data_IF_459005084532
#
_entry.id   IF_459005084532
#
_cell.length_a   1.000
_cell.length_b   1.000
_cell.length_c   1.000
_cell.angle_alpha   90.00
_cell.angle_beta   90.00
_cell.angle_gamma   90.00
#
_symmetry.space_group_name_H-M   'P 1'
#
loop_
_entity.id
_entity.type
_entity.pdbx_description
1 polymer ?
#
# COMPACT_ATOMS: atom_id res chain seq x y z
N UNK A 1 -17.28 -33.40 -27.27
CA UNK A 1 -17.04 -33.35 -26.11
C UNK A 1 -15.15 -32.48 -25.56
N UNK A 2 -14.45 -32.84 -26.82
CA UNK A 2 -13.34 -32.23 -25.94
C UNK A 2 -12.88 -30.94 -26.09
N UNK A 3 -13.38 -30.11 -26.36
CA UNK A 3 -13.19 -28.91 -26.56
C UNK A 3 -13.69 -28.18 -25.03
N UNK A 4 -14.33 -28.17 -24.84
CA UNK A 4 -14.73 -27.29 -23.47
C UNK A 4 -13.83 -28.02 -22.51
N UNK A 5 -13.28 -29.19 -22.56
CA UNK A 5 -12.64 -29.42 -21.05
C UNK A 5 -10.74 -28.51 -21.48
N UNK A 6 -10.45 -28.08 -22.96
CA UNK A 6 -9.70 -27.56 -22.67
C UNK A 6 -9.62 -25.91 -23.08
N UNK A 7 -10.73 -25.59 -23.13
CA UNK A 7 -11.01 -24.32 -23.02
C UNK A 7 -11.40 -24.16 -21.29
N UNK A 8 -11.39 -24.73 -20.49
CA UNK A 8 -12.11 -24.59 -19.05
C UNK A 8 -10.37 -25.04 -18.35
N UNK A 9 -9.36 -25.79 -18.87
CA UNK A 9 -8.11 -25.65 -18.03
C UNK A 9 -6.91 -24.40 -18.63
N UNK A 10 -7.06 -24.07 -19.97
CA UNK A 10 -6.67 -22.76 -20.72
C UNK A 10 -7.13 -21.59 -20.24
N UNK A 11 -8.49 -21.60 -19.00
CA UNK A 11 -9.09 -20.58 -18.41
C UNK A 11 -8.96 -20.49 -17.00
N UNK A 12 -8.49 -21.71 -16.59
CA UNK A 12 -8.08 -21.75 -15.09
C UNK A 12 -6.50 -21.22 -15.30
N UNK A 13 -5.75 -22.23 -16.17
CA UNK A 13 -4.29 -21.38 -16.34
C UNK A 13 -4.04 -19.85 -16.76
N UNK A 14 -4.57 -19.58 -16.84
CA UNK A 14 -4.79 -17.77 -17.70
C UNK A 14 -4.94 -17.01 -16.35
N UNK A 15 -6.09 -17.48 -15.28
CA UNK A 15 -6.42 -16.99 -14.29
C UNK A 15 -5.68 -17.55 -12.98
N UNK A 16 -4.82 -18.24 -13.07
CA UNK A 16 -3.47 -19.13 -12.42
C UNK A 16 -2.44 -17.95 -12.23
N UNK A 17 -2.05 -17.81 -14.01
CA UNK A 17 -1.21 -16.72 -14.34
C UNK A 17 -1.46 -15.45 -14.13
N UNK A 18 -2.50 -15.07 -14.36
CA UNK A 18 -3.01 -13.30 -13.95
C UNK A 18 -3.09 -13.15 -12.29
N UNK A 19 -3.42 -14.45 -11.79
CA UNK A 19 -3.24 -14.42 -10.08
C UNK A 19 -2.24 -14.35 -9.69
N UNK A 20 -0.98 -15.18 -10.08
CA UNK A 20 0.10 -15.16 -9.59
C UNK A 20 0.99 -13.94 -10.13
N UNK A 21 0.65 -13.26 -11.16
CA UNK A 21 1.04 -11.65 -11.50
C UNK A 21 0.52 -11.15 -10.59
N UNK A 22 -0.04 -10.66 -9.98
CA UNK A 22 -0.85 -10.33 -8.90
C UNK A 22 -0.43 -10.17 -7.66
N UNK A 23 0.02 -11.52 -7.47
CA UNK A 23 1.16 -11.78 -6.02
C UNK A 23 2.66 -11.53 -6.66
N UNK A 24 2.80 -11.64 -7.99
CA UNK A 24 4.01 -11.32 -8.21
C UNK A 24 4.90 -9.78 -7.51
N UNK A 25 3.53 -9.04 -8.08
CA UNK A 25 3.66 -7.09 -7.60
C UNK A 25 3.77 -7.55 -6.04
N UNK A 26 3.89 -7.57 -5.23
CA UNK A 26 4.17 -8.41 -3.80
C UNK A 26 5.55 -8.83 -3.95
N UNK A 27 6.29 -7.82 -2.80
CA UNK A 27 7.85 -8.23 -2.59
C UNK A 27 8.64 -7.30 -3.32
N UNK A 28 10.09 -7.22 -2.40
CA UNK A 28 11.06 -6.41 -3.36
C UNK A 28 11.34 -6.94 -5.05
N UNK A 29 11.63 -5.74 -5.53
CA UNK A 29 11.49 -5.81 -7.29
C UNK A 29 12.26 -4.20 -7.73
N UNK A 30 12.71 -4.19 -8.75
CA UNK A 30 13.31 -3.21 -9.60
C UNK A 30 12.55 -1.79 -9.04
N UNK A 31 12.67 -0.47 -8.48
CA UNK A 31 12.19 0.72 -8.39
C UNK A 31 11.45 0.52 -7.28
N UNK A 32 11.28 -0.59 -6.24
CA UNK A 32 10.85 -0.59 -4.78
C UNK A 32 12.13 -0.39 -4.07
N UNK A 33 11.70 1.09 -3.53
CA UNK A 33 13.15 0.64 -1.74
C UNK A 33 12.38 0.62 -0.65
N UNK A 34 12.81 -0.04 -0.13
CA UNK A 34 12.40 -0.16 1.39
C UNK A 34 12.40 0.84 2.13
N UNK A 35 11.34 1.31 2.67
CA UNK A 35 11.24 1.73 3.87
C UNK A 35 11.02 1.23 5.55
N UNK A 36 12.09 1.55 6.38
CA UNK A 36 12.07 1.43 7.61
C UNK A 36 10.50 2.00 8.26
N UNK A 37 9.48 1.63 8.25
CA UNK A 37 8.23 1.60 9.19
C UNK A 37 7.87 0.31 10.02
N UNK A 38 7.45 1.11 10.87
CA UNK A 38 6.50 -0.09 11.60
C UNK A 38 4.72 0.01 11.26
N UNK A 39 3.90 -0.29 10.99
CA UNK A 39 2.48 -0.50 11.18
C UNK A 39 1.85 -0.50 12.09
N UNK A 40 0.74 0.22 12.35
CA UNK A 40 -0.30 -0.28 13.53
C UNK A 40 -1.66 -0.09 12.88
N UNK A 41 -2.65 -0.74 12.98
CA UNK A 41 -3.67 -0.49 13.13
C UNK A 41 -4.62 -0.34 14.82
N UNK A 42 -5.44 1.04 14.34
CA UNK A 42 -5.82 1.50 15.75
C UNK A 42 -7.27 1.50 15.06
N UNK A 43 -8.26 0.94 16.85
CA UNK A 43 -9.28 1.72 16.81
C UNK A 43 -9.15 2.87 17.76
N UNK A 44 -10.42 3.18 18.62
CA UNK A 44 -10.27 4.18 19.67
C UNK A 44 -8.97 4.01 20.60
N UNK A 45 -9.53 2.86 20.92
CA UNK A 45 -8.95 3.06 22.51
C UNK A 45 -7.38 1.38 22.65
N UNK A 46 -7.30 0.83 21.07
CA UNK A 46 -6.26 -0.19 21.14
C UNK A 46 -6.08 0.01 19.85
N UNK A 47 -4.65 0.08 19.46
CA UNK A 47 -3.72 -0.03 18.68
C UNK A 47 -2.56 -1.69 18.62
N UNK A 48 -3.04 -1.95 17.39
CA UNK A 48 -1.97 -3.60 16.69
C UNK A 48 -1.16 -3.13 16.11
N UNK A 49 0.22 -3.84 16.68
CA UNK A 49 1.25 -3.35 15.33
C UNK A 49 1.18 -4.76 14.48
N UNK A 50 1.38 -4.25 13.08
CA UNK A 50 1.61 -5.48 12.42
C UNK A 50 3.14 -5.59 12.09
N UNK A 51 3.74 -6.57 11.30
CA UNK A 51 4.70 -6.62 10.30
C UNK A 51 4.39 -6.35 9.46
N UNK A 52 5.25 -5.62 8.67
CA UNK A 52 4.82 -5.03 7.09
C UNK A 52 5.32 -5.16 5.88
N UNK A 53 5.97 -5.70 5.26
CA UNK A 53 6.96 -5.02 4.35
C UNK A 53 6.38 -3.55 3.46
N UNK A 54 7.48 -2.17 3.71
CA UNK A 54 6.69 -1.11 3.43
C UNK A 54 7.86 -0.50 2.27
N UNK A 55 7.29 -0.55 1.21
CA UNK A 55 8.12 0.18 -0.11
C UNK A 55 7.72 1.19 -0.69
N UNK A 56 8.69 2.71 -1.09
CA UNK A 56 8.56 3.49 -2.02
C UNK A 56 8.43 2.82 -3.24
N UNK A 57 7.43 2.93 -3.86
CA UNK A 57 7.55 2.19 -5.61
C UNK A 57 7.46 3.31 -6.47
N UNK A 58 8.85 3.45 -6.98
CA UNK A 58 9.05 4.94 -7.81
C UNK A 58 7.94 4.21 -9.58
N UNK A 59 7.88 5.60 -9.83
CA UNK A 59 7.14 5.70 -10.61
C UNK A 59 8.05 4.75 -12.45
N UNK A 60 7.29 4.55 -13.14
CA UNK A 60 8.09 3.78 -14.47
C UNK A 60 9.18 2.77 -14.25
N UNK A 61 8.99 2.05 -12.96
CA UNK A 61 9.50 0.69 -12.47
C UNK A 61 8.31 -0.36 -12.02
N UNK A 62 8.67 -1.61 -12.44
CA UNK A 62 7.61 -2.75 -12.00
C UNK A 62 6.34 -2.29 -12.29
N UNK A 63 5.67 -1.98 -13.64
CA UNK A 63 4.63 -1.50 -13.84
C UNK A 63 4.03 -0.06 -13.37
N UNK A 64 5.13 0.38 -12.59
CA UNK A 64 4.45 1.74 -11.47
C UNK A 64 4.22 3.15 -12.44
N UNK A 65 2.96 3.38 -12.77
CA UNK A 65 2.57 4.81 -13.59
C UNK A 65 2.83 5.97 -12.75
N UNK A 66 2.48 5.71 -11.57
CA UNK A 66 3.16 6.89 -10.44
C UNK A 66 3.61 6.58 -9.53
N UNK A 67 4.50 7.28 -8.46
CA UNK A 67 5.30 7.28 -7.38
C UNK A 67 3.92 6.93 -6.48
N UNK A 68 3.92 5.66 -5.08
CA UNK A 68 3.44 5.31 -4.66
C UNK A 68 3.72 4.39 -3.15
N UNK A 69 3.20 4.64 -2.02
CA UNK A 69 3.81 3.83 -1.38
C UNK A 69 3.35 2.38 -0.97
N UNK A 70 3.72 1.60 -1.45
CA UNK A 70 3.18 0.06 -0.81
C UNK A 70 3.49 -0.11 0.84
N UNK A 71 2.09 -1.15 1.31
CA UNK A 71 2.15 -1.57 2.34
C UNK A 71 1.68 -3.03 2.39
N UNK A 72 2.35 -3.88 2.42
CA UNK A 72 2.57 -5.17 2.11
C UNK A 72 2.33 -6.19 3.37
N UNK A 73 1.18 -6.69 3.67
CA UNK A 73 0.98 -7.77 4.42
C UNK A 73 -0.54 -7.67 4.21
N UNK A 74 -1.07 -9.19 4.50
CA UNK A 74 -2.01 -10.02 3.63
C UNK A 74 -3.38 -9.40 4.60
N UNK A 75 -3.33 -8.99 6.03
CA UNK A 75 -4.30 -8.84 7.06
C UNK A 75 -5.18 -7.41 6.16
N UNK A 76 -4.03 -6.92 6.15
CA UNK A 76 -4.48 -5.23 5.41
C UNK A 76 -5.80 -5.77 4.16
N UNK A 77 -5.98 -6.86 3.24
CA UNK A 77 -7.01 -6.73 2.25
C UNK A 77 -8.47 -7.11 3.18
N UNK A 78 -8.37 -7.51 4.74
CA UNK A 78 -9.20 -7.35 5.28
C UNK A 78 -10.07 -5.67 5.60
N UNK A 79 -8.91 -4.50 5.42
CA UNK A 79 -8.89 -3.20 5.53
C UNK A 79 -9.49 -2.71 4.26
N UNK A 80 -8.75 -2.90 3.09
CA UNK A 80 -8.92 -2.72 1.58
C UNK A 80 -9.07 -3.77 1.01
N UNK A 81 -9.91 -4.08 0.30
CA UNK A 81 -10.00 -5.66 -0.22
C UNK A 81 -9.13 -5.13 -1.84
N UNK A 82 -8.93 -5.83 -2.25
CA UNK A 82 -7.97 -6.11 -4.27
C UNK A 82 -9.32 -5.29 -5.22
N UNK A 83 -8.78 -4.45 -5.56
CA UNK A 83 -9.69 -3.23 -6.51
C UNK A 83 -10.24 -2.88 -5.96
N UNK A 84 -10.30 -2.77 -4.93
CA UNK A 84 -11.46 -1.84 -3.79
C UNK A 84 -10.53 -0.57 -3.59
N UNK A 85 -10.87 0.57 -3.62
CA UNK A 85 -9.93 1.96 -2.94
C UNK A 85 -11.08 2.78 -2.07
N UNK A 86 -10.46 3.90 -1.41
CA UNK A 86 -11.47 5.56 -0.67
C UNK A 86 -10.23 6.02 -0.73
N UNK A 87 -10.62 7.32 -0.47
CA UNK A 87 -9.90 8.51 0.09
C UNK A 87 -9.73 8.50 0.96
N UNK A 88 -8.91 8.60 1.66
CA UNK A 88 -9.08 8.80 3.41
C UNK A 88 -7.66 10.20 3.19
N UNK A 89 -8.60 10.87 4.55
CA UNK A 89 -7.47 11.89 5.23
C UNK A 89 -6.59 11.46 5.90
N UNK A 90 -5.25 12.00 5.78
CA UNK A 90 -4.07 11.60 6.64
C UNK A 90 -3.07 13.03 6.99
N UNK A 91 -2.41 12.84 8.17
CA UNK A 91 -1.60 13.90 9.01
C UNK A 91 -0.62 13.27 9.65
N UNK A 92 0.31 13.72 8.94
CA UNK A 92 1.95 13.85 9.19
C UNK A 92 1.74 14.39 10.60
N UNK A 93 2.48 13.25 12.18
CA UNK A 93 2.68 13.93 13.38
C UNK A 93 3.91 13.16 13.47
N UNK A 94 4.83 14.05 13.95
CA UNK A 94 5.91 13.91 14.27
C UNK A 94 6.77 12.44 13.24
N UNK A 95 7.67 11.63 13.96
CA UNK A 95 7.94 10.77 13.02
C UNK A 95 6.93 9.39 11.68
N UNK A 96 5.42 9.93 11.94
CA UNK A 96 4.40 8.92 11.58
C UNK A 96 3.49 10.31 10.63
N UNK A 97 2.81 9.18 10.22
CA UNK A 97 1.56 8.61 9.33
C UNK A 97 0.82 8.41 9.54
N UNK A 98 -0.62 9.36 9.88
CA UNK A 98 -1.65 8.50 10.40
C UNK A 98 -2.74 8.80 9.17
N UNK A 99 -3.01 7.82 8.64
CA UNK A 99 -4.50 7.85 7.94
C UNK A 99 -6.00 7.36 8.70
N UNK A 100 -6.83 8.19 8.18
CA UNK A 100 -8.27 8.18 9.08
C UNK A 100 -8.92 7.07 7.72
N UNK A 101 -9.91 6.12 8.12
CA UNK A 101 -10.35 5.23 7.64
C UNK A 101 -11.92 6.16 7.24
N UNK A 102 -12.84 6.34 6.49
CA UNK A 102 -13.85 7.29 5.84
C UNK A 102 -14.75 6.47 6.90
N UNK A 103 -14.73 5.20 7.06
CA UNK A 103 -15.83 4.42 8.06
C UNK A 103 -14.81 3.05 8.61
N UNK A 104 -14.83 2.67 9.90
CA UNK A 104 -14.36 2.06 10.78
C UNK A 104 -14.64 0.66 10.10
N UNK A 105 -13.72 -0.46 10.22
CA UNK A 105 -13.39 -1.53 9.68
C UNK A 105 -13.01 -2.38 10.09
N UNK A 106 -13.77 -3.38 10.28
CA UNK A 106 -13.87 -4.60 11.86
C UNK A 106 -12.75 -5.74 10.68
N UNK A 107 -11.48 -5.79 11.32
CA UNK A 107 -10.28 -7.01 11.48
C UNK A 107 -10.93 -8.18 11.98
N UNK A 108 -11.11 -9.00 11.51
CA UNK A 108 -11.65 -10.64 11.97
C UNK A 108 -10.46 -10.90 12.33
N UNK A 109 -9.36 -11.09 11.61
CA UNK A 109 -7.69 -11.46 12.33
C UNK A 109 -7.28 -10.98 13.73
N UNK A 110 -7.70 -9.18 13.84
CA UNK A 110 -7.36 -8.56 14.61
C UNK A 110 -8.33 -8.57 16.29
N UNK A 111 -9.46 -9.04 15.40
CA UNK A 111 -10.92 -8.82 16.33
C UNK A 111 -10.85 -7.23 16.88
N UNK A 112 -10.59 -6.46 15.75
CA UNK A 112 -10.39 -5.15 16.37
C UNK A 112 -11.61 -3.85 15.21
N UNK A 113 -12.36 -3.22 15.51
CA UNK A 113 -12.58 -2.13 14.66
C UNK A 113 -11.58 -0.87 14.28
N UNK A 114 -10.76 -1.30 13.37
CA UNK A 114 -10.00 0.00 12.46
C UNK A 114 -10.40 0.47 12.35
N UNK A 115 -9.66 2.33 12.71
CA UNK A 115 -10.20 3.68 12.30
C UNK A 115 -9.13 4.14 12.20
N UNK A 116 -7.56 4.00 12.21
CA UNK A 116 -7.04 4.72 11.20
C UNK A 116 -5.95 3.75 11.71
N UNK A 117 -4.93 4.04 10.06
CA UNK A 117 -3.31 3.05 9.71
C UNK A 117 -2.80 4.04 10.05
N UNK A 118 -1.56 3.60 11.01
CA UNK A 118 -0.06 4.64 11.73
C UNK A 118 0.89 4.22 10.71
N UNK A 119 1.67 4.16 10.00
CA UNK A 119 2.77 4.60 9.58
C UNK A 119 3.91 5.41 10.60
N UNK A 120 4.83 4.29 11.46
CA UNK A 120 5.79 5.20 11.68
C UNK A 120 6.84 4.89 10.89
N UNK A 121 7.51 6.39 10.45
CA UNK A 121 8.74 5.63 9.61
C UNK A 121 9.17 6.98 9.65
N UNK A 122 10.15 7.80 10.00
CA UNK A 122 10.64 9.28 9.65
C UNK A 122 10.87 9.50 8.86
N UNK A 123 11.75 8.47 7.88
CA UNK A 123 11.88 8.94 6.22
C UNK A 123 10.51 9.54 5.77
N UNK A 124 9.92 8.58 5.85
CA UNK A 124 8.65 8.91 5.11
C UNK A 124 7.52 10.25 5.40
N UNK A 125 7.84 10.52 7.01
CA UNK A 125 7.23 11.48 7.44
C UNK A 125 7.76 12.77 7.23
N UNK A 126 9.56 12.86 7.09
CA UNK A 126 10.11 13.71 6.83
C UNK A 126 9.62 14.44 5.05
N UNK A 127 9.80 12.90 4.44
CA UNK A 127 9.01 13.04 2.55
C UNK A 127 8.11 13.90 2.56
N UNK A 128 6.68 13.57 3.24
CA UNK A 128 5.68 13.83 3.44
C UNK A 128 5.48 15.32 3.68
N UNK A 129 6.71 15.60 4.26
CA UNK A 129 6.68 17.25 5.18
C UNK A 129 5.62 17.27 6.41
N UNK A 130 6.64 17.68 7.42
CA UNK A 130 5.88 17.80 8.86
C UNK A 130 4.38 18.69 8.87
N UNK A 131 3.65 18.48 10.13
CA UNK A 131 2.20 18.87 10.02
C UNK A 131 1.23 18.89 8.51
N UNK A 132 1.78 18.21 7.40
CA UNK A 132 1.29 18.05 6.46
C UNK A 132 -0.43 17.37 6.98
N UNK A 133 -1.26 18.13 6.26
CA UNK A 133 -2.67 17.30 6.32
C UNK A 133 -3.33 17.31 4.56
N UNK A 134 -3.55 16.16 4.48
CA UNK A 134 -4.21 16.02 3.13
C UNK A 134 -4.79 14.78 2.75
N UNK A 135 -5.22 14.30 1.53
CA UNK A 135 -6.22 13.51 1.03
C UNK A 135 -5.05 12.43 0.69
N UNK A 136 -5.06 10.94 0.85
CA UNK A 136 -4.52 10.18 -0.02
C UNK A 136 -5.41 8.86 -0.34
N UNK A 137 -5.04 8.26 -1.46
CA UNK A 137 -5.95 7.56 -2.22
C UNK A 137 -5.33 6.27 -1.59
N UNK A 138 -6.20 5.47 -0.78
CA UNK A 138 -5.76 3.18 -0.24
C UNK A 138 -6.42 2.90 -1.29
N UNK A 139 -5.63 2.29 -2.32
CA UNK A 139 -5.73 1.06 -2.70
C UNK A 139 -5.29 -0.22 -2.58
N UNK A 140 -6.75 -1.18 -2.41
CA UNK A 140 -5.99 -2.24 -1.84
C UNK A 140 -5.51 -3.18 -3.45
N UNK A 141 -4.46 -4.16 -2.63
CA UNK A 141 -3.67 -5.41 -4.17
C UNK A 141 -3.70 -6.64 -3.21
N UNK A 142 -3.75 -7.22 -4.42
CA UNK A 142 -3.66 -8.47 -3.50
C UNK A 142 -2.17 -8.27 -2.18
N UNK A 143 -2.63 -9.17 -1.57
CA UNK A 143 -1.08 -8.98 -0.52
C UNK A 143 -0.76 -7.74 0.65
N UNK A 144 -1.74 -6.44 0.11
CA UNK A 144 -1.46 -5.33 0.64
C UNK A 144 -2.13 -4.25 0.38
N UNK A 145 -2.08 -3.28 0.65
CA UNK A 145 -2.34 -1.96 0.21
C UNK A 145 -1.15 -0.71 -0.12
N UNK A 146 -1.63 -0.01 -0.87
CA UNK A 146 -0.83 1.34 -1.81
C UNK A 146 -1.90 2.74 -1.47
N UNK A 147 -0.60 3.41 -1.14
CA UNK A 147 -1.39 5.25 -0.88
C UNK A 147 -0.48 5.71 -1.70
N UNK A 148 -1.30 6.00 -2.85
CA UNK A 148 -1.46 7.58 -4.28
C UNK A 148 -1.67 9.09 -3.08
N UNK A 149 -0.74 9.44 -3.21
CA UNK A 149 -0.46 10.89 -2.73
C UNK A 149 -1.06 12.17 -3.99
N UNK A 150 -1.22 12.86 -3.24
CA UNK A 150 -1.34 14.13 -4.38
C UNK A 150 0.12 14.73 -4.65
N UNK A 151 0.08 14.88 -6.07
CA UNK A 151 1.16 16.22 -7.04
C UNK A 151 2.22 16.44 -6.17
N UNK A 152 2.12 17.28 -5.03
CA UNK A 152 2.68 18.22 -4.48
C UNK A 152 3.37 16.80 -3.69
N UNK A 153 2.69 16.17 -2.91
CA UNK A 153 3.72 14.99 -1.81
C UNK A 153 4.51 13.62 -2.46
N UNK A 154 3.57 13.10 -4.26
CA UNK A 154 4.16 12.64 -5.00
C UNK A 154 6.01 12.91 -5.39
N UNK A 155 5.72 14.42 -5.54
CA UNK A 155 7.09 14.99 -6.06
C UNK A 155 8.23 14.84 -5.00
N UNK A 156 7.85 14.90 -3.63
CA UNK A 156 8.83 15.42 -2.19
C UNK A 156 8.83 13.48 -2.34
N UNK A 157 8.23 12.25 -2.27
CA UNK A 157 8.40 11.38 -2.58
C UNK A 157 9.27 10.76 -3.43
N UNK A 158 9.14 11.60 -5.06
CA UNK A 158 10.01 11.15 -5.98
C UNK A 158 11.82 11.72 -5.40
N UNK A 159 11.80 13.19 -5.06
CA UNK A 159 12.88 13.60 -4.45
C UNK A 159 13.30 13.17 -3.34
N UNK A 160 12.86 12.20 -2.60
CA UNK A 160 13.19 10.90 -1.58
C UNK A 160 13.86 9.35 -2.51
N UNK A 161 13.33 9.59 -3.19
CA UNK A 161 13.66 8.28 -4.53
C UNK A 161 14.83 8.88 -5.16
N UNK A 162 15.20 9.98 -5.68
CA UNK A 162 16.83 10.39 -6.15
C UNK A 162 17.33 10.42 -5.23
N UNK A 163 17.23 10.75 -4.05
CA UNK A 163 18.38 10.60 -2.41
C UNK A 163 18.56 8.80 -2.52
N UNK A 164 17.70 8.13 -3.07
CA UNK A 164 18.23 6.51 -2.44
C UNK A 164 18.59 6.10 -4.11
N UNK A 165 18.83 7.06 -5.15
CA UNK A 165 19.80 6.79 -6.22
C UNK A 165 18.51 6.05 -7.25
N UNK A 166 17.44 6.08 -7.16
CA UNK A 166 16.39 5.88 -7.72
C UNK A 166 15.51 6.87 -8.72
N UNK A 167 15.75 7.55 -9.75
CA UNK A 167 14.97 8.25 -10.58
C UNK A 167 13.58 7.30 -11.11
N UNK A 168 12.28 8.37 -11.30
CA UNK A 168 11.45 7.98 -11.47
C UNK A 168 11.75 8.17 -13.30
N UNK A 169 10.96 7.31 -14.00
CA UNK A 169 11.32 7.19 -15.54
C UNK A 169 9.59 7.67 -16.45
#
# INVERSE_FOLDING_TARGET
>A
MLNFHIAFITYYRLLDEKFLRREILTGPGEGKIPLNAKIKLCSRNKCVSIECDVYLHVKGYSLARVTHVDIEEKILNEIVKPKKSQYCFYKVNDDSVCIYLRNPIYSKSLNILVRRIIIESKELAEALGESTRSWVFVGGKYGGIFLGFKKEQMEKLEQLARKYGVSPR
#
